data_IF_086299717693
#
_entry.id   IF_086299717693
#
_cell.length_a   1.000
_cell.length_b   1.000
_cell.length_c   1.000
_cell.angle_alpha   90.00
_cell.angle_beta   90.00
_cell.angle_gamma   90.00
#
_symmetry.space_group_name_H-M   'P 1'
#
loop_
_entity.id
_entity.type
_entity.pdbx_description
1 polymer ?
#
# COMPACT_ATOMS: atom_id res chain seq x y z
N UNK A 1 23.17 12.79 -15.34
CA UNK A 1 22.31 12.43 -14.30
C UNK A 1 21.48 13.46 -15.15
N UNK A 2 19.83 12.92 -16.09
CA UNK A 2 18.89 13.33 -16.61
C UNK A 2 18.29 13.94 -15.24
N UNK A 3 17.82 15.73 -15.59
CA UNK A 3 16.99 16.33 -14.57
C UNK A 3 15.44 16.08 -15.06
N UNK A 4 14.08 15.50 -15.18
CA UNK A 4 12.97 15.73 -15.18
C UNK A 4 12.32 16.49 -14.12
N UNK A 5 11.50 17.23 -14.59
CA UNK A 5 10.62 18.32 -13.97
C UNK A 5 9.32 17.63 -13.64
N UNK A 6 9.40 17.73 -12.14
CA UNK A 6 7.64 16.85 -11.84
C UNK A 6 6.81 17.94 -11.46
N UNK A 7 5.72 18.15 -11.20
CA UNK A 7 4.99 19.15 -11.21
C UNK A 7 3.41 18.53 -10.33
N UNK A 8 3.08 18.59 -9.23
CA UNK A 8 2.36 18.23 -8.01
C UNK A 8 1.17 18.86 -8.20
N UNK A 9 -0.26 18.97 -8.38
CA UNK A 9 -1.34 19.60 -7.65
C UNK A 9 -1.15 19.50 -6.34
N UNK A 10 -1.85 20.37 -5.23
CA UNK A 10 -2.24 20.65 -4.05
C UNK A 10 -3.68 21.23 -3.91
N UNK A 11 -3.95 20.95 -2.82
CA UNK A 11 -5.03 21.82 -2.62
C UNK A 11 -4.18 23.03 -1.20
N UNK A 12 -4.67 24.60 -1.86
CA UNK A 12 -4.15 25.64 -1.17
C UNK A 12 -3.97 25.38 0.53
N UNK A 13 -4.97 24.90 1.20
CA UNK A 13 -4.64 24.48 2.84
C UNK A 13 -3.58 23.99 3.10
N UNK A 14 -3.33 22.65 2.43
CA UNK A 14 -2.34 21.67 2.50
C UNK A 14 -0.93 22.30 2.26
N UNK A 15 -1.23 23.01 1.25
CA UNK A 15 0.44 24.09 1.06
C UNK A 15 0.58 25.06 2.68
N UNK A 16 -0.27 25.76 3.11
CA UNK A 16 -0.46 26.48 4.16
C UNK A 16 -0.01 25.69 5.59
N UNK A 17 -0.27 24.23 4.71
CA UNK A 17 -0.28 24.05 6.85
C UNK A 17 1.42 22.63 6.35
N UNK A 18 1.70 22.12 5.22
CA UNK A 18 2.47 21.21 5.29
C UNK A 18 3.88 21.93 5.11
N UNK A 19 4.18 23.63 4.49
CA UNK A 19 5.30 24.10 3.78
C UNK A 19 5.71 24.74 5.52
N UNK A 20 5.49 25.56 5.81
CA UNK A 20 5.98 26.03 7.30
C UNK A 20 6.55 24.98 8.18
N UNK A 21 6.10 23.58 8.02
CA UNK A 21 6.60 22.23 9.07
C UNK A 21 7.50 22.30 8.24
N UNK A 22 8.02 21.43 6.88
CA UNK A 22 8.73 21.60 6.19
C UNK A 22 10.08 22.11 6.30
N UNK A 23 9.71 23.69 6.50
CA UNK A 23 10.81 25.18 6.63
C UNK A 23 11.34 25.20 7.46
N UNK A 24 10.56 24.53 8.73
CA UNK A 24 10.81 24.35 10.50
C UNK A 24 11.95 23.59 10.40
N UNK A 25 12.25 22.32 9.71
CA UNK A 25 13.42 21.11 9.67
C UNK A 25 14.27 21.31 8.66
N UNK A 26 14.68 22.72 8.28
CA UNK A 26 15.42 23.48 7.78
C UNK A 26 15.88 23.34 6.09
N UNK A 27 14.36 22.63 5.66
CA UNK A 27 13.95 22.05 4.31
C UNK A 27 13.19 22.88 3.37
N UNK A 28 13.28 22.60 2.43
CA UNK A 28 12.51 22.96 1.10
C UNK A 28 11.33 21.65 1.14
N UNK A 29 10.36 22.49 0.07
CA UNK A 29 9.16 21.42 -0.16
C UNK A 29 9.89 20.58 -1.09
N UNK A 30 10.44 20.75 -1.89
CA UNK A 30 11.00 20.27 -3.18
C UNK A 30 12.43 19.10 -2.76
N UNK A 31 12.98 19.78 -1.79
CA UNK A 31 13.63 18.60 -1.24
C UNK A 31 13.46 17.47 -0.31
N UNK A 32 12.00 18.11 0.54
CA UNK A 32 11.22 16.74 1.18
C UNK A 32 10.49 15.92 0.57
N UNK A 33 10.04 16.24 -0.74
CA UNK A 33 9.68 15.01 -1.82
C UNK A 33 10.73 14.53 -2.39
N UNK A 34 11.67 14.99 -2.54
CA UNK A 34 13.06 14.37 -3.31
C UNK A 34 13.21 13.28 -1.97
N UNK A 35 13.45 13.28 -1.19
CA UNK A 35 13.57 12.28 0.35
C UNK A 35 12.88 11.03 0.62
N UNK A 36 11.50 12.10 0.61
CA UNK A 36 10.49 10.74 0.36
C UNK A 36 10.36 9.90 -1.04
N UNK A 37 10.49 10.24 -2.10
CA UNK A 37 10.79 9.72 -3.56
C UNK A 37 12.04 8.67 -3.13
N UNK A 38 13.18 9.11 -2.88
CA UNK A 38 14.21 8.54 -2.63
C UNK A 38 14.28 7.19 -1.56
N UNK A 39 13.25 7.33 -0.45
CA UNK A 39 13.16 6.19 1.01
C UNK A 39 12.31 5.47 -0.02
N UNK A 40 11.12 5.71 -0.88
CA UNK A 40 10.64 4.93 -1.48
C UNK A 40 11.14 3.66 -2.44
N UNK A 41 12.41 4.36 -3.11
CA UNK A 41 13.20 3.93 -4.20
C UNK A 41 14.00 3.37 -3.40
N UNK A 42 14.50 3.17 -2.25
CA UNK A 42 15.72 2.25 -1.49
C UNK A 42 15.06 1.21 -1.18
N UNK A 43 13.64 1.59 0.11
CA UNK A 43 13.07 0.61 0.84
C UNK A 43 12.11 -0.06 0.06
N UNK A 44 11.73 0.22 -1.33
CA UNK A 44 10.24 -0.31 -1.76
C UNK A 44 9.01 -0.63 -1.64
N UNK A 45 9.20 0.45 -0.68
CA UNK A 45 7.73 0.41 0.46
C UNK A 45 7.64 2.04 0.63
N UNK A 46 5.99 2.17 0.57
CA UNK A 46 5.54 3.72 1.03
C UNK A 46 5.95 3.80 2.38
N UNK A 47 6.71 5.03 2.95
CA UNK A 47 7.09 5.42 3.93
C UNK A 47 6.30 6.31 4.71
N UNK A 48 4.71 5.96 5.03
CA UNK A 48 3.52 6.63 5.64
C UNK A 48 2.69 5.67 6.19
N UNK A 49 2.63 5.96 7.62
CA UNK A 49 2.05 5.27 8.70
C UNK A 49 0.37 4.84 8.18
N UNK A 50 -0.06 4.00 7.62
CA UNK A 50 -1.60 4.02 7.19
C UNK A 50 -2.06 3.48 8.42
N UNK A 51 -2.03 3.63 9.44
CA UNK A 51 -2.56 2.89 11.31
C UNK A 51 -3.70 3.16 11.12
N UNK A 52 -4.15 4.24 10.40
CA UNK A 52 -5.59 5.00 10.55
C UNK A 52 -6.28 3.50 9.37
N UNK A 53 -5.85 2.48 8.88
CA UNK A 53 -6.44 1.34 8.29
C UNK A 53 -6.15 0.15 9.19
N UNK A 54 -6.19 0.48 10.84
CA UNK A 54 -6.14 -0.49 11.14
C UNK A 54 -7.21 -1.06 11.59
N UNK A 55 -8.41 -0.90 10.65
CA UNK A 55 -9.87 -1.23 10.20
C UNK A 55 -9.52 -1.66 9.04
N UNK A 56 -8.23 -2.19 8.66
CA UNK A 56 -8.47 -3.29 7.26
C UNK A 56 -9.63 -3.16 6.41
N UNK A 57 -10.35 -2.67 5.63
CA UNK A 57 -11.53 -3.17 5.46
C UNK A 57 -10.90 -3.44 3.98
N UNK A 58 -10.75 -4.91 3.50
CA UNK A 58 -10.49 -5.94 2.47
C UNK A 58 -11.04 -4.99 1.40
N UNK A 59 -10.43 -4.54 -0.03
CA UNK A 59 -11.39 -4.74 -0.98
C UNK A 59 -12.10 -5.62 -1.57
N UNK A 60 -13.25 -5.02 -2.23
CA UNK A 60 -14.42 -5.91 -2.76
C UNK A 60 -14.20 -7.27 -3.37
N UNK A 61 -13.44 -7.21 -3.82
CA UNK A 61 -12.81 -8.86 -4.27
C UNK A 61 -12.17 -9.38 -3.19
N UNK A 62 -11.24 -8.93 -2.18
CA UNK A 62 -10.74 -9.79 -1.04
C UNK A 62 -11.65 -10.42 -0.01
N UNK A 63 -13.35 -9.14 0.20
CA UNK A 63 -14.53 -9.67 0.49
C UNK A 63 -15.31 -10.68 0.01
N UNK A 64 -15.30 -10.41 -1.10
CA UNK A 64 -16.19 -11.59 -1.37
C UNK A 64 -15.36 -13.02 -1.32
N UNK A 65 -14.13 -12.95 -1.94
CA UNK A 65 -13.61 -14.23 -1.90
C UNK A 65 -13.03 -14.77 -0.40
N UNK A 66 -13.37 -13.96 0.41
CA UNK A 66 -13.50 -14.18 2.13
C UNK A 66 -14.73 -14.66 2.17
N UNK A 67 -15.87 -14.18 1.38
CA UNK A 67 -17.40 -14.62 1.81
C UNK A 67 -17.47 -15.99 1.47
N UNK A 68 -16.84 -16.36 -0.01
CA UNK A 68 -16.85 -17.31 -0.87
C UNK A 68 -16.56 -18.18 0.06
N UNK A 69 -15.09 -18.61 0.88
CA UNK A 69 -14.28 -19.49 1.76
C UNK A 69 -15.27 -19.80 3.10
N UNK A 70 -16.00 -18.69 3.02
CA UNK A 70 -16.98 -18.88 4.85
C UNK A 70 -18.23 -20.01 4.25
N UNK A 71 -18.52 -19.32 3.05
CA UNK A 71 -19.72 -20.18 2.51
C UNK A 71 -19.45 -21.71 2.22
N UNK A 72 -18.21 -22.02 1.50
CA UNK A 72 -17.92 -23.43 1.15
C UNK A 72 -17.35 -24.18 2.01
N UNK A 73 -17.13 -23.04 3.50
CA UNK A 73 -16.62 -23.83 4.97
C UNK A 73 -17.84 -24.69 5.50
N UNK A 74 -19.21 -24.12 5.29
CA UNK A 74 -20.40 -24.52 6.01
C UNK A 74 -21.24 -25.91 4.88
N UNK A 75 -20.61 -25.81 3.71
CA UNK A 75 -21.17 -26.81 2.66
C UNK A 75 -19.98 -27.79 2.83
N UNK A 76 -18.91 -27.99 3.61
CA UNK A 76 -17.70 -28.76 3.44
C UNK A 76 -17.23 -28.85 2.20
N UNK A 77 -17.60 -28.17 1.25
CA UNK A 77 -17.04 -28.20 -0.38
C UNK A 77 -15.61 -27.56 -0.80
N UNK A 78 -15.04 -27.09 0.42
CA UNK A 78 -13.61 -26.65 0.90
C UNK A 78 -12.82 -27.56 0.05
N UNK A 79 -11.92 -27.19 -0.86
CA UNK A 79 -10.78 -28.14 -0.93
C UNK A 79 -9.62 -28.00 -0.63
N UNK A 80 -9.56 -29.81 0.42
CA UNK A 80 -8.16 -29.44 1.46
C UNK A 80 -7.58 -30.11 0.47
N UNK A 81 -6.13 -30.02 0.86
CA UNK A 81 -4.72 -30.34 0.33
C UNK A 81 -4.31 -30.98 1.88
N UNK A 82 -3.38 -32.20 1.51
CA UNK A 82 -2.73 -33.34 2.74
C UNK A 82 -1.56 -32.93 3.23
N UNK A 83 -0.95 -32.32 1.58
CA UNK A 83 0.50 -31.89 1.38
C UNK A 83 0.63 -30.62 0.84
N UNK A 84 1.75 -30.23 1.55
CA UNK A 84 2.79 -29.21 0.52
C UNK A 84 2.67 -29.10 -0.59
N UNK A 85 2.84 -30.49 -1.35
CA UNK A 85 3.11 -31.02 -3.14
C UNK A 85 1.99 -31.00 -3.70
N UNK A 86 0.67 -31.18 -3.04
CA UNK A 86 -0.41 -31.84 -3.25
C UNK A 86 -0.94 -30.27 -3.89
N UNK A 87 -0.58 -29.06 -2.62
CA UNK A 87 -1.33 -28.01 -3.10
C UNK A 87 -0.79 -26.79 -4.36
N UNK A 88 1.02 -27.30 -3.87
CA UNK A 88 1.68 -26.55 -4.59
C UNK A 88 1.62 -27.40 -6.81
N UNK A 89 1.03 -28.37 -6.91
CA UNK A 89 0.61 -28.95 -8.18
C UNK A 89 -0.64 -28.19 -8.25
N UNK A 90 -1.49 -27.67 -7.88
CA UNK A 90 -2.87 -27.37 -7.81
C UNK A 90 -2.77 -25.76 -8.36
N UNK A 91 -1.75 -25.19 -7.44
CA UNK A 91 -1.66 -23.93 -7.74
C UNK A 91 -0.86 -23.66 -8.76
N UNK A 92 -0.11 -24.41 -9.28
CA UNK A 92 0.87 -24.19 -10.50
C UNK A 92 0.62 -24.84 -11.90
N UNK A 93 -1.00 -24.97 -11.72
CA UNK A 93 -1.42 -25.86 -13.19
C UNK A 93 -1.10 -25.26 -14.62
#
# INVERSE_FOLDING_TARGET
MSTTNFNIRMDEQLKEEAFPIIESYGLTPAQAIKLFLKQIADTKAIPLNFEYKTNHIPNDLTKLAMLELLSNRSENTLTKYSSLDELMDDIKG
#
